data_IF_772848190603
#
_entry.id   IF_772848190603
#
_cell.length_a   1.000
_cell.length_b   1.000
_cell.length_c   1.000
_cell.angle_alpha   90.00
_cell.angle_beta   90.00
_cell.angle_gamma   90.00
#
_symmetry.space_group_name_H-M   'P 1'
#
loop_
_entity.id
_entity.type
_entity.pdbx_description
1 polymer ?
#
# COMPACT_ATOMS: atom_id res chain seq x y z
N UNK A 1 17.15 14.09 -26.83
CA UNK A 1 17.23 14.86 -25.64
C UNK A 1 16.21 14.19 -24.70
N UNK A 2 16.73 12.81 -24.31
CA UNK A 2 16.11 11.99 -23.33
C UNK A 2 15.78 12.64 -21.90
N UNK A 3 15.47 13.85 -21.46
CA UNK A 3 14.98 14.19 -20.45
C UNK A 3 14.17 13.12 -19.84
N UNK A 4 14.21 12.32 -19.21
CA UNK A 4 13.57 11.35 -18.19
C UNK A 4 12.52 12.33 -16.98
N UNK A 5 11.45 12.15 -16.84
CA UNK A 5 10.37 13.26 -15.36
C UNK A 5 10.73 12.34 -14.37
N UNK A 6 10.96 12.95 -13.37
CA UNK A 6 11.35 11.87 -12.05
C UNK A 6 10.56 12.36 -11.08
N UNK A 7 9.62 11.29 -10.22
CA UNK A 7 8.71 11.40 -9.32
C UNK A 7 9.18 10.84 -8.31
N UNK A 8 9.06 11.59 -6.87
CA UNK A 8 9.35 11.79 -6.04
C UNK A 8 8.30 11.46 -5.38
N UNK A 9 7.71 10.40 -4.04
CA UNK A 9 7.06 10.14 -3.42
C UNK A 9 6.22 9.85 -2.16
N UNK A 10 6.37 10.21 -1.52
CA UNK A 10 5.78 10.32 0.04
C UNK A 10 4.77 10.03 0.60
N UNK A 11 4.28 8.97 1.10
CA UNK A 11 2.49 8.53 1.33
C UNK A 11 2.71 7.28 2.90
N UNK A 12 1.79 8.14 3.27
CA UNK A 12 1.31 7.20 4.77
C UNK A 12 -0.33 6.23 4.44
N UNK A 13 0.56 5.25 4.72
CA UNK A 13 -0.76 4.19 4.20
C UNK A 13 -1.01 3.12 5.51
N UNK A 14 -2.54 3.44 6.42
CA UNK A 14 -2.71 2.72 7.86
C UNK A 14 -3.75 1.55 7.14
N UNK A 15 -2.92 0.83 7.70
CA UNK A 15 -3.84 -0.59 7.85
C UNK A 15 -5.04 -0.84 9.05
N UNK A 16 -5.71 -1.41 8.94
CA UNK A 16 -7.18 -1.29 10.33
C UNK A 16 -7.13 -2.60 10.25
N UNK A 17 -6.45 -4.10 10.88
CA UNK A 17 -7.35 -5.28 10.94
C UNK A 17 -8.09 -5.38 12.02
N UNK A 18 -8.93 -6.27 11.54
CA UNK A 18 -10.05 -6.32 12.45
C UNK A 18 -10.67 -7.59 13.12
N UNK A 19 -11.06 -8.05 13.91
CA UNK A 19 -11.37 -9.23 14.62
C UNK A 19 -12.83 -9.42 15.18
N UNK A 20 -13.94 -9.06 14.15
CA UNK A 20 -15.31 -8.76 15.03
C UNK A 20 -15.77 -10.43 15.40
N UNK A 21 -15.12 -11.21 15.52
CA UNK A 21 -15.56 -12.67 16.45
C UNK A 21 -15.09 -12.37 17.71
N UNK A 22 -16.70 -12.90 18.62
CA UNK A 22 -16.97 -12.65 19.91
C UNK A 22 -16.03 -13.24 20.73
N UNK A 23 -15.63 -14.73 20.13
CA UNK A 23 -14.71 -15.56 21.03
C UNK A 23 -13.43 -16.11 20.87
N UNK A 24 -13.40 -16.00 19.25
CA UNK A 24 -11.88 -16.49 19.12
C UNK A 24 -10.63 -15.10 18.88
N UNK A 25 -9.81 -15.34 19.12
CA UNK A 25 -8.78 -14.74 17.73
C UNK A 25 -8.45 -15.17 17.01
N UNK A 26 -8.03 -14.26 16.25
CA UNK A 26 -7.35 -13.77 14.64
C UNK A 26 -5.99 -13.91 14.47
N UNK A 27 -5.61 -14.72 13.78
CA UNK A 27 -3.91 -14.81 13.52
C UNK A 27 -4.16 -14.30 11.73
N UNK A 28 -3.21 -13.19 11.89
CA UNK A 28 -2.95 -12.53 10.42
C UNK A 28 -1.16 -13.00 9.97
N UNK A 29 -1.00 -13.47 9.04
CA UNK A 29 0.40 -13.88 8.94
C UNK A 29 0.29 -13.61 7.14
N UNK A 30 1.39 -13.32 6.59
CA UNK A 30 1.97 -13.39 5.12
C UNK A 30 1.18 -12.02 4.62
N UNK A 31 1.25 -10.94 5.26
CA UNK A 31 0.51 -9.84 5.04
C UNK A 31 1.96 -9.44 4.22
N UNK A 32 1.49 -9.06 2.32
CA UNK A 32 1.97 -8.30 1.46
C UNK A 32 1.16 -7.96 0.62
N UNK A 33 1.69 -6.34 0.79
CA UNK A 33 0.85 -6.00 -0.50
C UNK A 33 2.34 -5.07 -1.68
N UNK A 34 2.01 -4.71 -2.66
CA UNK A 34 2.72 -4.08 -3.41
C UNK A 34 1.71 -2.42 -3.77
N UNK A 35 2.66 -1.57 -3.52
CA UNK A 35 2.53 -0.19 -4.30
C UNK A 35 2.87 0.03 -5.57
N UNK A 36 2.28 0.30 -6.29
CA UNK A 36 2.69 0.61 -8.04
C UNK A 36 2.04 2.25 -8.04
N UNK A 37 2.76 2.79 -9.30
CA UNK A 37 2.01 3.58 -9.99
C UNK A 37 2.04 3.40 -11.26
N UNK A 38 1.10 3.73 -12.27
CA UNK A 38 1.00 3.05 -13.32
C UNK A 38 1.57 2.04 -13.50
N UNK A 39 1.62 0.75 -13.24
CA UNK A 39 2.68 -0.42 -13.34
C UNK A 39 3.53 -0.24 -12.63
N UNK A 40 4.17 0.54 -12.61
CA UNK A 40 5.57 1.17 -11.98
C UNK A 40 5.50 0.37 -10.20
N UNK A 41 6.33 -0.48 -9.88
CA UNK A 41 6.74 -1.07 -8.74
C UNK A 41 7.08 0.35 -7.74
N UNK A 42 6.36 0.53 -6.69
CA UNK A 42 6.70 1.86 -6.03
C UNK A 42 7.46 1.10 -4.42
N UNK A 43 6.81 0.40 -3.46
CA UNK A 43 7.24 -0.17 -2.76
C UNK A 43 6.55 -1.61 -2.09
N UNK A 44 7.06 -2.20 -1.31
CA UNK A 44 6.12 -3.65 -1.19
C UNK A 44 6.55 -3.46 0.65
N UNK A 45 4.70 -3.49 0.82
CA UNK A 45 4.30 -3.40 2.41
C UNK A 45 4.35 -4.43 2.57
N UNK A 46 4.81 -5.15 3.59
CA UNK A 46 5.33 -6.29 4.48
C UNK A 46 4.53 -6.38 6.12
N UNK A 47 4.25 -6.84 6.63
CA UNK A 47 4.13 -6.77 8.59
C UNK A 47 4.56 -7.97 8.97
N UNK A 48 5.10 -8.29 10.44
CA UNK A 48 5.28 -9.31 10.44
C UNK A 48 3.34 -10.45 11.31
N UNK A 49 3.86 -11.58 11.38
CA UNK A 49 2.75 -11.95 11.96
C UNK A 49 2.22 -11.74 13.39
N UNK A 50 1.24 -11.34 13.56
CA UNK A 50 0.48 -11.31 14.66
C UNK A 50 -1.53 -11.31 15.14
N UNK A 51 -1.64 -11.43 16.18
CA UNK A 51 -2.92 -12.17 16.50
C UNK A 51 -3.68 -10.73 17.42
N UNK A 52 -4.51 -10.95 17.14
CA UNK A 52 -6.41 -9.89 17.62
C UNK A 52 -6.89 -10.81 18.17
N UNK A 53 -7.01 -10.01 19.37
CA UNK A 53 -8.06 -10.80 20.48
C UNK A 53 -9.36 -10.87 20.12
N UNK A 54 -10.30 -11.30 20.69
CA UNK A 54 -12.11 -11.77 20.02
C UNK A 54 -12.49 -10.16 20.29
N UNK A 55 -13.29 -9.57 19.11
CA UNK A 55 -13.97 -7.96 19.05
C UNK A 55 -12.84 -7.05 19.42
N UNK A 56 -11.49 -7.20 18.58
CA UNK A 56 -10.53 -6.12 18.60
C UNK A 56 -10.27 -5.74 17.19
N UNK A 57 -9.55 -4.96 17.58
CA UNK A 57 -8.29 -4.24 16.04
C UNK A 57 -7.09 -3.71 16.37
N UNK A 58 -6.16 -3.83 15.19
CA UNK A 58 -5.28 -3.18 15.29
C UNK A 58 -4.98 -2.33 14.61
N UNK A 59 -4.84 -1.25 14.25
CA UNK A 59 -4.29 0.20 14.03
C UNK A 59 -2.63 0.04 13.35
N UNK A 60 -2.31 0.14 11.79
CA UNK A 60 -0.48 0.01 12.09
C UNK A 60 -0.44 0.76 10.79
N UNK A 61 0.72 2.01 10.88
CA UNK A 61 0.83 2.84 9.70
C UNK A 61 2.05 1.95 8.79
N UNK A 62 2.26 2.57 7.49
CA UNK A 62 3.33 2.86 6.62
C UNK A 62 3.78 3.73 5.87
N UNK A 63 4.44 4.62 6.33
CA UNK A 63 5.30 5.46 5.65
C UNK A 63 6.13 4.70 4.12
N UNK A 64 5.65 5.28 3.48
CA UNK A 64 6.38 4.67 1.86
C UNK A 64 6.90 6.14 1.16
N UNK A 65 8.37 5.87 1.10
CA UNK A 65 9.16 7.11 0.69
C UNK A 65 9.62 6.11 -0.56
N UNK A 66 9.85 6.88 -1.61
CA UNK A 66 10.36 6.72 -3.38
C UNK A 66 10.84 8.15 -3.82
N UNK A 67 12.21 8.02 -4.16
CA UNK A 67 12.88 9.09 -4.69
C UNK A 67 13.22 8.72 -6.29
N UNK A 68 13.47 9.68 -7.59
CA UNK A 68 13.40 9.23 -8.58
C UNK A 68 12.88 8.22 -9.29
N UNK A 69 11.77 8.15 -9.38
CA UNK A 69 10.60 7.44 -10.11
C UNK A 69 11.15 7.28 -11.62
N UNK A 70 11.67 7.15 -12.60
CA UNK A 70 11.69 7.81 -13.77
C UNK A 70 10.03 7.34 -14.68
N UNK A 71 9.80 8.74 -15.18
CA UNK A 71 8.60 8.89 -16.04
C UNK A 71 9.10 9.30 -17.78
N UNK A 72 8.85 7.76 -18.32
CA UNK A 72 9.12 8.28 -19.85
C UNK A 72 7.59 9.31 -19.90
N UNK A 73 7.87 9.79 -21.55
CA UNK A 73 6.96 10.88 -21.99
C UNK A 73 5.42 10.32 -21.66
N UNK A 74 5.18 8.93 -22.30
CA UNK A 74 3.41 8.71 -21.83
C UNK A 74 3.49 9.17 -20.30
N UNK A 75 4.42 8.36 -19.30
CA UNK A 75 3.64 8.91 -17.94
C UNK A 75 3.85 10.46 -17.88
N UNK A 76 4.98 10.99 -18.08
CA UNK A 76 4.60 12.52 -17.59
C UNK A 76 3.80 12.87 -17.92
N UNK A 77 2.83 12.60 -19.31
CA UNK A 77 2.24 13.34 -19.62
C UNK A 77 0.72 13.46 -18.79
N UNK A 78 0.50 11.65 -18.61
CA UNK A 78 -0.49 11.36 -17.14
C UNK A 78 -0.53 11.85 -16.11
N UNK A 79 0.54 11.87 -15.65
CA UNK A 79 0.79 12.98 -14.46
C UNK A 79 0.65 14.26 -14.37
N UNK A 80 1.12 14.47 -15.75
CA UNK A 80 0.15 16.10 -15.69
C UNK A 80 -0.99 16.50 -15.85
N UNK A 81 -1.88 15.28 -16.86
CA UNK A 81 -3.39 15.40 -16.83
C UNK A 81 -3.92 14.82 -14.82
N UNK A 82 -3.23 14.38 -14.65
CA UNK A 82 -3.67 13.91 -13.17
C UNK A 82 -3.58 15.01 -12.24
N UNK A 83 -2.74 15.78 -12.09
CA UNK A 83 -2.33 17.15 -11.67
C UNK A 83 -3.31 18.11 -11.83
N UNK A 84 -3.36 18.18 -13.27
CA UNK A 84 -4.54 19.19 -13.62
C UNK A 84 -5.98 18.86 -13.34
N UNK A 85 -6.36 17.40 -12.81
CA UNK A 85 -7.19 17.28 -12.00
C UNK A 85 -7.17 16.97 -10.73
N UNK A 86 -6.64 17.31 -10.44
CA UNK A 86 -5.85 17.32 -8.70
C UNK A 86 -6.27 16.06 -8.38
N UNK A 87 -5.97 15.08 -8.96
CA UNK A 87 -6.28 13.41 -8.51
C UNK A 87 -5.06 12.40 -9.09
N UNK A 88 -3.92 11.73 -8.56
CA UNK A 88 -3.17 10.87 -8.51
C UNK A 88 -3.56 9.26 -7.94
N UNK A 89 -3.47 8.70 -9.03
CA UNK A 89 -3.64 7.15 -8.20
C UNK A 89 -2.64 6.08 -8.62
N UNK A 90 -2.93 5.68 -7.25
CA UNK A 90 -1.78 4.86 -6.88
C UNK A 90 -2.70 3.32 -6.55
N UNK A 91 -2.08 2.00 -7.10
CA UNK A 91 -2.92 0.73 -6.92
C UNK A 91 -1.93 0.03 -5.89
N UNK A 92 -2.60 -0.50 -4.96
CA UNK A 92 -2.29 -1.03 -3.66
C UNK A 92 -2.49 -2.74 -4.20
N UNK A 93 -1.83 -3.77 -4.31
CA UNK A 93 -2.10 -5.25 -4.63
C UNK A 93 -2.05 -5.76 -3.36
N UNK A 94 -2.17 -6.90 -3.43
CA UNK A 94 -1.72 -7.83 -2.19
C UNK A 94 -2.64 -8.87 -1.56
N UNK A 95 -2.37 -9.72 -0.64
CA UNK A 95 -2.79 -10.48 0.43
C UNK A 95 -2.28 -10.24 1.96
N UNK A 96 -3.50 -11.15 2.57
CA UNK A 96 -3.10 -11.05 4.04
C UNK A 96 -4.00 -12.58 4.47
N UNK A 97 -3.46 -13.28 5.17
CA UNK A 97 -3.76 -14.90 5.50
C UNK A 97 -4.41 -14.62 7.26
N UNK A 98 -5.50 -15.23 6.98
CA UNK A 98 -6.37 -14.76 8.13
C UNK A 98 -6.35 -16.19 8.52
N UNK A 99 -6.87 -16.14 10.04
CA UNK A 99 -6.83 -18.09 10.21
C UNK A 99 -7.93 -17.64 12.02
N UNK A 100 -9.07 -18.08 11.92
CA UNK A 100 -9.67 -18.39 13.06
C UNK A 100 -9.21 -19.12 14.20
N UNK A 101 -8.68 -18.78 15.55
CA UNK A 101 -8.38 -19.89 16.62
C UNK A 101 -9.02 -20.24 17.65
N UNK A 102 -10.00 -20.60 18.15
CA UNK A 102 -11.20 -21.42 18.33
C UNK A 102 -10.49 -22.09 19.51
#
# INVERSE_FOLDING_TARGET
NDQAGLLNVRLSITFEARNDNEKAHASFSDFHYNLSFHGIHVATLRNWDFTIGPNASVVFPFVVEADSIPLDPNLMAMVDSSLKKNRITFVLRGHTRTRWRV
#
